data_IF_501369774270
#
_entry.id   IF_501369774270
#
_cell.length_a   1.000
_cell.length_b   1.000
_cell.length_c   1.000
_cell.angle_alpha   90.00
_cell.angle_beta   90.00
_cell.angle_gamma   90.00
#
_symmetry.space_group_name_H-M   'P 1'
#
loop_
_entity.id
_entity.type
_entity.pdbx_description
1 polymer ?
#
# COMPACT_ATOMS: atom_id res chain seq x y z
N UNK A 1 37.49 19.22 -49.15
CA UNK A 1 37.08 17.81 -49.01
C UNK A 1 36.67 17.01 -47.94
N UNK A 2 38.03 17.01 -47.08
CA UNK A 2 38.26 16.17 -46.08
C UNK A 2 37.51 16.40 -44.85
N UNK A 3 37.64 18.22 -44.36
CA UNK A 3 37.14 18.24 -43.25
C UNK A 3 35.34 18.01 -43.34
N UNK A 4 34.62 18.46 -44.20
CA UNK A 4 33.49 18.51 -44.36
C UNK A 4 32.58 17.18 -44.30
N UNK A 5 33.61 15.41 -44.89
CA UNK A 5 33.35 14.31 -44.42
C UNK A 5 33.60 14.39 -43.06
N UNK A 6 34.86 15.03 -42.42
CA UNK A 6 34.74 15.07 -40.83
C UNK A 6 33.79 15.54 -40.11
N UNK A 7 33.18 16.46 -40.32
CA UNK A 7 31.85 17.35 -39.67
C UNK A 7 30.70 16.92 -40.07
N UNK A 8 30.54 16.08 -41.32
CA UNK A 8 29.63 15.14 -41.45
C UNK A 8 29.28 13.93 -40.44
N UNK A 9 30.63 12.77 -39.99
CA UNK A 9 31.06 12.00 -39.28
C UNK A 9 30.55 12.64 -38.12
N UNK A 10 30.92 13.70 -37.22
CA UNK A 10 30.55 14.33 -35.76
C UNK A 10 28.50 14.41 -35.74
N UNK A 11 28.60 14.92 -36.99
CA UNK A 11 26.98 14.81 -36.84
C UNK A 11 26.31 13.96 -36.73
N UNK A 12 27.04 12.80 -37.15
CA UNK A 12 26.09 11.42 -37.26
C UNK A 12 26.66 10.64 -36.20
N UNK A 13 27.60 11.34 -35.45
CA UNK A 13 27.85 10.60 -33.74
C UNK A 13 26.71 11.30 -32.88
N UNK A 14 26.90 12.57 -33.28
CA UNK A 14 26.13 13.33 -31.86
C UNK A 14 24.39 12.64 -32.56
N UNK A 15 24.04 12.72 -33.43
CA UNK A 15 22.53 12.12 -33.80
C UNK A 15 22.95 10.95 -33.25
N UNK A 16 23.31 9.70 -33.21
CA UNK A 16 23.59 8.51 -32.67
C UNK A 16 23.63 8.28 -31.44
N UNK A 17 24.30 9.44 -30.32
CA UNK A 17 24.47 9.55 -29.13
C UNK A 17 22.80 10.09 -28.69
N UNK A 18 22.19 11.06 -29.38
CA UNK A 18 21.44 11.53 -28.70
C UNK A 18 19.80 10.39 -29.03
N UNK A 19 19.93 9.55 -29.66
CA UNK A 19 18.93 8.51 -29.68
C UNK A 19 19.29 7.53 -29.04
N UNK A 20 20.17 6.80 -28.98
CA UNK A 20 20.74 5.83 -27.84
C UNK A 20 20.10 6.47 -26.00
N UNK A 21 20.65 8.25 -25.94
CA UNK A 21 20.50 8.77 -24.98
C UNK A 21 18.45 8.84 -24.39
N UNK A 22 18.40 8.92 -25.57
CA UNK A 22 16.85 8.45 -25.48
C UNK A 22 15.89 7.47 -25.36
N UNK A 23 16.36 6.26 -25.72
CA UNK A 23 16.13 4.75 -25.53
C UNK A 23 16.64 4.29 -24.36
N UNK A 24 17.72 4.67 -23.69
CA UNK A 24 18.03 4.64 -21.98
C UNK A 24 16.96 5.68 -21.04
N UNK A 25 16.92 6.52 -21.25
CA UNK A 25 16.04 6.84 -21.13
C UNK A 25 13.94 6.57 -20.75
N UNK A 26 13.79 5.90 -21.70
CA UNK A 26 12.53 5.09 -22.04
C UNK A 26 13.04 4.10 -21.49
N UNK A 27 14.14 2.99 -21.46
CA UNK A 27 14.00 1.94 -20.41
C UNK A 27 13.85 1.89 -19.47
N UNK A 28 14.13 3.02 -18.66
CA UNK A 28 14.90 3.57 -17.32
C UNK A 28 13.27 4.14 -16.80
N UNK A 29 11.95 4.14 -17.56
CA UNK A 29 10.97 4.70 -17.18
C UNK A 29 9.73 3.88 -17.12
N UNK A 30 10.57 2.58 -18.26
CA UNK A 30 9.63 1.59 -18.68
C UNK A 30 9.95 0.46 -17.73
N UNK A 31 11.41 0.49 -17.00
CA UNK A 31 11.48 -0.51 -15.53
C UNK A 31 11.31 0.34 -14.06
N UNK A 32 10.62 1.39 -14.17
CA UNK A 32 10.20 2.20 -12.87
C UNK A 32 8.68 1.93 -12.81
N UNK A 33 8.05 1.93 -14.22
CA UNK A 33 6.83 1.71 -14.30
C UNK A 33 6.43 0.03 -13.79
N UNK A 34 7.55 -0.75 -14.37
CA UNK A 34 7.24 -2.26 -14.36
C UNK A 34 7.22 -2.72 -12.80
N UNK A 35 8.27 -2.39 -12.14
CA UNK A 35 8.94 -1.83 -10.53
C UNK A 35 7.32 -1.61 -9.76
N UNK A 36 7.11 -0.24 -10.09
CA UNK A 36 5.06 0.10 -9.59
C UNK A 36 4.41 -0.77 -9.95
N UNK A 37 3.87 -1.21 -10.88
CA UNK A 37 3.32 -2.25 -11.35
C UNK A 37 3.27 -3.87 -10.34
N UNK A 38 4.39 -3.90 -10.40
CA UNK A 38 4.63 -4.74 -9.50
C UNK A 38 4.57 -4.72 -7.90
N UNK A 39 5.13 -3.64 -7.36
CA UNK A 39 4.66 -3.35 -6.08
C UNK A 39 3.22 -3.27 -5.85
N UNK A 40 2.52 -2.64 -6.76
CA UNK A 40 0.89 -2.46 -6.94
C UNK A 40 0.03 -3.85 -7.07
N UNK A 41 0.75 -5.04 -7.79
CA UNK A 41 -0.05 -5.87 -7.74
C UNK A 41 0.54 -6.86 -6.33
N UNK A 42 1.91 -7.03 -5.93
CA UNK A 42 1.67 -7.53 -3.96
C UNK A 42 0.99 -6.51 -3.16
N UNK A 43 0.89 -5.42 -3.22
CA UNK A 43 -0.42 -4.96 -2.64
C UNK A 43 -1.74 -5.48 -2.43
N UNK A 44 -2.01 -5.81 -3.64
CA UNK A 44 -3.50 -6.22 -4.22
C UNK A 44 -3.34 -8.04 -3.89
N UNK A 45 -2.52 -8.36 -3.53
CA UNK A 45 -2.40 -9.70 -2.91
C UNK A 45 -2.60 -9.38 -1.64
N UNK A 46 -2.43 -8.23 -0.73
CA UNK A 46 -2.12 -8.29 0.63
C UNK A 46 -3.81 -9.60 1.20
N UNK A 47 -4.11 -9.83 0.77
CA UNK A 47 -4.67 -10.97 2.14
C UNK A 47 -3.70 -11.31 3.39
N UNK A 48 -3.51 -10.57 4.41
CA UNK A 48 -2.92 -11.06 5.25
C UNK A 48 -3.78 -11.84 6.10
N UNK A 49 -2.94 -12.36 7.14
CA UNK A 49 -3.49 -13.31 8.17
C UNK A 49 -4.69 -12.64 9.06
N UNK A 50 -5.70 -13.15 9.14
CA UNK A 50 -6.75 -12.33 10.05
C UNK A 50 -6.47 -12.56 11.71
N UNK A 51 -6.84 -11.39 12.02
CA UNK A 51 -6.53 -11.46 13.50
C UNK A 51 -6.65 -12.86 14.26
N UNK A 52 -5.87 -13.55 14.75
CA UNK A 52 -6.71 -14.82 15.59
C UNK A 52 -7.11 -14.55 16.85
N UNK A 53 -8.10 -15.52 17.59
CA UNK A 53 -9.02 -15.37 18.67
C UNK A 53 -7.50 -15.57 19.91
N UNK A 54 -6.43 -15.66 19.40
CA UNK A 54 -5.66 -16.00 20.73
C UNK A 54 -4.84 -14.54 20.84
N UNK A 55 -4.91 -14.07 19.97
CA UNK A 55 -4.10 -12.77 19.78
C UNK A 55 -2.74 -12.69 19.56
N UNK A 56 -1.79 -14.19 19.31
CA UNK A 56 -0.96 -14.26 18.69
C UNK A 56 0.15 -13.13 17.62
N UNK A 57 -1.05 -13.19 16.89
CA UNK A 57 -0.66 -12.66 15.14
C UNK A 57 -0.79 -10.83 15.57
N UNK A 58 -1.90 -10.75 17.18
CA UNK A 58 -2.12 -9.03 16.49
C UNK A 58 -0.64 -8.11 16.54
N UNK A 59 0.65 -8.11 16.40
CA UNK A 59 1.24 -6.81 16.70
C UNK A 59 1.52 -7.30 14.86
N UNK A 60 1.42 -8.12 14.19
CA UNK A 60 1.44 -8.36 12.87
C UNK A 60 0.20 -7.80 11.86
N UNK A 61 -0.82 -8.23 12.43
CA UNK A 61 -2.02 -7.86 12.02
C UNK A 61 -2.51 -6.34 12.12
N UNK A 62 -1.92 -5.48 13.52
CA UNK A 62 -2.05 -4.00 13.73
C UNK A 62 -1.01 -3.47 12.18
N UNK A 63 0.37 -4.35 11.70
CA UNK A 63 0.80 -3.22 11.21
C UNK A 63 0.17 -3.24 9.75
N UNK A 64 -0.03 -4.62 9.23
CA UNK A 64 -0.64 -5.15 8.20
C UNK A 64 -1.70 -4.06 7.84
N UNK A 65 -2.58 -4.08 8.72
CA UNK A 65 -4.16 -4.15 8.74
C UNK A 65 -3.72 -2.10 8.19
N UNK A 66 -2.86 -1.54 9.19
CA UNK A 66 -2.86 -0.02 9.33
C UNK A 66 -1.90 0.44 7.45
N UNK A 67 -1.45 -0.32 7.60
CA UNK A 67 -0.84 -0.34 5.81
C UNK A 67 -1.60 -0.24 4.80
N UNK A 68 -2.70 -1.11 4.80
CA UNK A 68 -3.52 -1.73 3.92
C UNK A 68 -4.59 -0.31 4.01
N UNK A 69 -4.91 0.27 5.13
CA UNK A 69 -6.31 1.60 5.52
C UNK A 69 -5.33 2.76 4.79
N UNK A 70 -4.09 2.63 5.08
CA UNK A 70 -3.19 4.15 5.16
C UNK A 70 -3.44 3.95 3.36
N UNK A 71 -2.64 2.99 2.60
CA UNK A 71 -3.19 2.56 1.02
C UNK A 71 -4.04 2.84 0.64
N UNK A 72 -5.12 2.62 1.19
CA UNK A 72 -6.46 2.88 0.36
C UNK A 72 -7.18 4.16 1.11
N UNK A 73 -6.56 5.22 1.54
CA UNK A 73 -6.66 6.72 1.96
C UNK A 73 -7.81 6.63 2.67
N UNK A 74 -8.34 5.07 3.53
CA UNK A 74 -8.81 5.22 4.78
C UNK A 74 -8.54 5.01 6.52
N UNK A 75 -6.83 5.47 6.30
CA UNK A 75 -6.18 5.24 7.36
C UNK A 75 -6.64 6.59 8.69
N UNK A 76 -7.25 7.23 8.33
CA UNK A 76 -7.70 8.51 9.32
C UNK A 76 -9.19 7.32 9.93
N UNK A 77 -10.02 6.67 9.17
CA UNK A 77 -10.93 6.13 10.29
C UNK A 77 -10.53 5.31 11.58
N UNK A 78 -9.23 5.25 11.90
CA UNK A 78 -9.10 4.43 12.95
C UNK A 78 -7.92 5.44 13.94
N UNK A 79 -8.05 6.66 13.51
CA UNK A 79 -7.16 7.90 14.52
C UNK A 79 -8.19 8.67 15.46
N UNK A 80 -7.79 9.11 16.22
CA UNK A 80 -8.99 9.77 17.17
C UNK A 80 -8.80 11.24 16.43
N UNK A 81 -10.28 11.89 16.66
CA UNK A 81 -10.67 13.27 16.28
C UNK A 81 -10.74 13.01 14.64
N UNK A 82 -11.02 11.89 14.03
CA UNK A 82 -10.75 11.62 12.92
C UNK A 82 -12.35 12.26 11.98
N UNK A 83 -11.92 13.11 10.64
CA UNK A 83 -13.42 13.52 9.84
C UNK A 83 -13.31 12.46 8.63
N UNK A 84 -13.32 11.39 9.01
CA UNK A 84 -13.71 10.36 8.00
C UNK A 84 -15.21 10.70 7.80
N UNK A 85 -15.61 11.07 6.50
CA UNK A 85 -16.57 10.39 5.92
C UNK A 85 -17.79 9.31 6.35
N UNK A 86 -18.90 9.16 6.42
CA UNK A 86 -19.90 7.65 6.69
C UNK A 86 -19.50 6.61 5.49
N UNK A 87 -18.95 6.59 4.39
CA UNK A 87 -18.61 5.92 3.33
C UNK A 87 -17.27 5.65 3.50
N UNK A 88 -16.03 6.18 4.12
CA UNK A 88 -14.70 5.78 4.70
C UNK A 88 -14.84 4.91 5.78
N UNK A 89 -15.93 5.55 6.52
CA UNK A 89 -16.12 4.54 7.59
C UNK A 89 -16.54 3.34 7.49
N UNK A 90 -17.89 3.19 6.81
CA UNK A 90 -18.55 2.06 6.14
C UNK A 90 -17.17 0.37 5.32
N UNK A 91 -16.46 1.20 4.64
CA UNK A 91 -15.01 0.80 4.09
C UNK A 91 -14.42 0.21 4.73
N UNK A 92 -13.90 0.59 5.93
CA UNK A 92 -12.90 0.59 6.78
C UNK A 92 -13.34 -0.19 7.78
N UNK A 93 -14.73 -0.25 8.29
CA UNK A 93 -15.62 -1.66 9.19
C UNK A 93 -15.34 -2.50 8.57
N UNK A 94 -15.58 -2.94 6.66
CA UNK A 94 -16.16 -3.93 6.29
C UNK A 94 -14.40 -4.32 6.03
N UNK A 95 -13.90 -3.78 5.75
CA UNK A 95 -12.46 -4.43 5.84
C UNK A 95 -11.62 -5.15 7.18
N UNK A 96 -11.56 -4.21 8.50
CA UNK A 96 -12.01 -5.21 9.49
C UNK A 96 -12.34 -5.87 9.88
N UNK A 97 -13.36 -6.29 9.90
CA UNK A 97 -14.48 -7.25 9.93
C UNK A 97 -14.02 -8.42 8.90
N UNK A 98 -13.82 -8.27 8.06
CA UNK A 98 -13.13 -9.63 6.56
C UNK A 98 -11.53 -9.52 7.26
N UNK A 99 -10.80 -9.39 7.75
CA UNK A 99 -9.89 -9.68 8.82
C UNK A 99 -9.49 -9.83 10.11
N UNK A 100 -10.62 -10.05 10.53
CA UNK A 100 -10.63 -10.58 12.43
C UNK A 100 -11.17 -12.00 12.49
N UNK A 101 -10.92 -12.65 13.39
CA UNK A 101 -11.36 -14.38 13.83
C UNK A 101 -13.09 -13.98 13.44
N UNK A 102 -13.77 -15.36 13.40
CA UNK A 102 -15.26 -15.28 13.63
C UNK A 102 -16.06 -14.85 15.08
N UNK A 103 -15.26 -15.31 15.78
CA UNK A 103 -15.90 -15.72 17.29
C UNK A 103 -15.81 -13.70 17.62
N UNK A 104 -14.84 -13.62 16.75
CA UNK A 104 -14.37 -12.06 17.41
C UNK A 104 -15.25 -10.73 16.98
N UNK A 105 -15.73 -11.08 15.46
CA UNK A 105 -16.90 -10.76 14.79
C UNK A 105 -18.70 -10.61 15.38
N UNK A 106 -18.40 -11.95 16.34
CA UNK A 106 -20.10 -11.91 16.88
C UNK A 106 -19.72 -11.43 18.30
N UNK A 107 -18.54 -11.33 18.57
CA UNK A 107 -18.69 -10.20 19.95
C UNK A 107 -18.61 -8.90 19.89
N UNK A 108 -17.93 -8.77 19.09
CA UNK A 108 -18.27 -7.34 18.56
C UNK A 108 -19.02 -6.71 17.41
N UNK A 109 -20.31 -7.74 17.76
CA UNK A 109 -21.43 -7.44 16.44
C UNK A 109 -21.99 -6.21 16.12
N UNK A 110 -22.29 -5.56 17.96
CA UNK A 110 -22.84 -4.46 17.75
C UNK A 110 -21.99 -3.12 17.50
N UNK A 111 -20.42 -3.46 17.15
CA UNK A 111 -19.68 -2.49 16.96
C UNK A 111 -20.06 -1.91 15.55
N UNK A 112 -20.29 -1.12 14.99
CA UNK A 112 -20.71 -0.22 13.92
C UNK A 112 -19.55 0.92 13.42
N UNK A 113 -19.02 1.10 14.27
CA UNK A 113 -17.65 2.29 14.02
C UNK A 113 -16.54 1.74 14.07
N UNK A 114 -15.72 1.77 12.94
CA UNK A 114 -13.90 1.23 13.04
C UNK A 114 -13.15 1.38 14.05
N UNK A 115 -13.36 2.34 14.38
CA UNK A 115 -12.02 3.76 15.57
C UNK A 115 -12.68 2.84 16.77
N UNK A 116 -14.15 2.38 17.28
CA UNK A 116 -14.16 1.81 18.56
C UNK A 116 -13.95 0.27 18.41
N UNK A 117 -14.00 -0.13 17.12
CA UNK A 117 -13.51 -1.87 17.21
C UNK A 117 -11.89 -1.94 17.11
N UNK A 118 -11.49 -0.58 16.54
CA UNK A 118 -9.63 -1.25 16.36
C UNK A 118 -9.15 -0.57 18.06
N UNK A 119 -9.71 0.42 18.83
CA UNK A 119 -9.46 0.45 20.14
C UNK A 119 -9.93 -0.91 20.78
N UNK A 120 -10.93 -1.48 21.13
CA UNK A 120 -11.44 -2.39 21.98
C UNK A 120 -10.28 -3.69 21.25
N UNK A 121 -10.07 -3.92 20.33
CA UNK A 121 -9.15 -5.04 19.91
C UNK A 121 -7.63 -4.51 20.54
N UNK A 122 -7.43 -2.99 20.41
CA UNK A 122 -6.46 -2.72 20.86
C UNK A 122 -6.12 -3.20 22.29
N UNK A 123 -7.28 -2.64 23.48
CA UNK A 123 -6.79 -2.94 24.89
C UNK A 123 -7.15 -4.76 24.95
N UNK A 124 -7.77 -5.43 24.63
CA UNK A 124 -8.19 -6.50 24.53
C UNK A 124 -6.50 -7.48 24.65
N UNK A 125 -5.56 -7.01 23.52
CA UNK A 125 -4.10 -7.28 22.97
C UNK A 125 -2.95 -7.09 23.59
N UNK A 126 -3.29 -6.16 23.79
CA UNK A 126 -2.19 -4.50 24.33
C UNK A 126 -1.60 -5.21 25.43
N UNK A 127 -2.14 -6.44 26.44
CA UNK A 127 -1.21 -6.97 27.30
C UNK A 127 -0.43 -7.58 26.51
N UNK A 128 -0.19 -8.53 25.64
CA UNK A 128 0.98 -9.22 25.05
C UNK A 128 1.97 -8.61 24.44
N UNK A 129 1.68 -7.15 24.86
CA UNK A 129 3.09 -6.51 24.48
C UNK A 129 4.34 -6.58 25.69
N UNK A 130 4.10 -7.44 26.37
CA UNK A 130 4.94 -7.52 27.46
C UNK A 130 5.85 -8.80 27.65
#
# INVERSE_FOLDING_TARGET
KEERKRAQRKKEKEKRKGRERRRKGKEKRKKRISSLKFWMANLAKLEFAALDLSGDNFLSWVLDAKIHLRANGLGQTIVDENNASPEENAKAMIFLRRHIHEALKSEYVVVDEPLVLWKALGERYDHQKR
#
